data_IF_087305869651
#
_entry.id   IF_087305869651
#
_cell.length_a   1.000
_cell.length_b   1.000
_cell.length_c   1.000
_cell.angle_alpha   90.00
_cell.angle_beta   90.00
_cell.angle_gamma   90.00
#
_symmetry.space_group_name_H-M   'P 1'
#
loop_
_entity.id
_entity.type
_entity.pdbx_description
1 polymer ?
#
# COMPACT_ATOMS: atom_id res chain seq x y z
N UNK A 1 8.51 13.98 3.68
CA UNK A 1 6.96 14.02 3.81
C UNK A 1 6.42 12.58 3.69
N UNK A 2 5.07 12.29 4.50
CA UNK A 2 4.05 11.29 4.61
C UNK A 2 3.38 11.53 3.98
N UNK A 3 2.68 10.88 3.23
CA UNK A 3 1.26 11.19 2.60
C UNK A 3 0.31 10.20 3.60
N UNK A 4 -0.49 10.09 3.43
CA UNK A 4 -2.02 9.21 4.04
C UNK A 4 -2.56 8.35 2.58
N UNK A 5 -2.94 7.06 2.53
CA UNK A 5 -3.64 6.75 1.56
C UNK A 5 -4.39 5.26 1.76
N UNK A 6 -5.81 5.43 1.39
CA UNK A 6 -6.75 4.35 1.89
C UNK A 6 -6.38 3.15 1.35
N UNK A 7 -5.56 1.33 2.27
CA UNK A 7 -5.07 0.66 1.69
C UNK A 7 -6.55 -0.32 2.02
N UNK A 8 -7.19 -0.97 0.85
CA UNK A 8 -7.43 -2.15 0.95
C UNK A 8 -6.83 -3.06 1.30
N UNK A 9 -7.50 -4.05 2.16
CA UNK A 9 -7.18 -5.54 2.15
C UNK A 9 -7.92 -6.55 1.32
N UNK A 10 -7.29 -7.01 0.85
CA UNK A 10 -8.09 -7.65 0.05
C UNK A 10 -8.58 -9.55 0.68
N UNK A 11 -7.87 -9.73 1.59
CA UNK A 11 -8.85 -10.47 2.59
C UNK A 11 -10.07 -10.45 2.99
N UNK A 12 -10.48 -9.38 3.70
CA UNK A 12 -11.50 -8.76 4.28
C UNK A 12 -12.38 -7.70 3.52
N UNK A 13 -11.95 -6.96 3.14
CA UNK A 13 -12.23 -6.13 2.06
C UNK A 13 -11.96 -4.85 3.23
N UNK A 14 -11.64 -4.99 4.32
CA UNK A 14 -11.39 -3.24 5.14
C UNK A 14 -10.56 -2.57 4.29
N UNK A 15 -11.19 -1.21 4.40
CA UNK A 15 -10.77 0.34 4.08
C UNK A 15 -10.21 0.90 5.43
N UNK A 16 -8.54 1.09 5.80
CA UNK A 16 -8.12 1.71 6.35
C UNK A 16 -7.07 3.08 5.61
N UNK A 17 -6.97 3.95 6.14
CA UNK A 17 -6.04 4.98 5.97
C UNK A 17 -4.64 5.09 6.79
N UNK A 18 -3.52 4.76 5.75
CA UNK A 18 -2.28 4.57 6.66
C UNK A 18 -1.71 5.43 6.16
N UNK A 19 -0.41 5.68 6.59
CA UNK A 19 0.67 6.84 6.16
C UNK A 19 1.69 5.87 5.19
N UNK A 20 1.55 6.07 4.31
CA UNK A 20 2.57 5.50 2.70
C UNK A 20 4.00 6.72 2.69
N UNK A 21 4.70 5.73 3.39
CA UNK A 21 6.44 6.83 3.29
C UNK A 21 6.58 6.77 1.84
N UNK A 22 6.95 7.99 1.32
CA UNK A 22 7.34 8.11 0.06
C UNK A 22 8.75 8.10 -0.50
N UNK A 23 9.45 7.88 0.55
CA UNK A 23 11.05 7.08 0.42
C UNK A 23 11.04 5.76 0.05
N UNK A 24 9.89 5.10 0.53
CA UNK A 24 10.12 3.49 0.75
C UNK A 24 8.77 2.83 0.15
N UNK A 25 9.29 1.48 -0.15
CA UNK A 25 8.21 0.61 -1.01
C UNK A 25 7.78 -0.34 0.11
N UNK A 26 6.46 -0.19 0.46
CA UNK A 26 6.00 -1.20 1.52
C UNK A 26 5.49 -2.71 0.84
N UNK A 27 6.48 -3.47 0.83
CA UNK A 27 5.84 -5.11 0.14
C UNK A 27 5.61 -5.68 0.96
N UNK A 28 5.45 -5.42 2.35
CA UNK A 28 4.69 -6.40 3.10
C UNK A 28 3.55 -5.24 4.56
N UNK A 29 1.81 -5.75 4.03
CA UNK A 29 1.16 -4.62 4.93
C UNK A 29 0.15 -5.60 5.79
N UNK A 30 0.70 -5.83 7.73
CA UNK A 30 -0.75 -6.29 7.77
C UNK A 30 -1.52 -5.59 8.08
N UNK A 31 -2.73 -6.35 7.89
CA UNK A 31 -3.97 -5.74 7.83
C UNK A 31 -4.82 -5.83 9.59
N UNK A 32 -4.75 -4.79 9.89
CA UNK A 32 -5.06 -4.46 11.86
C UNK A 32 -6.22 -5.17 12.07
N UNK A 33 -7.33 -5.39 10.82
CA UNK A 33 -8.72 -6.51 11.19
C UNK A 33 -8.51 -7.69 11.25
N UNK A 34 -7.81 -8.12 9.92
CA UNK A 34 -8.02 -9.32 10.35
C UNK A 34 -6.41 -10.42 10.51
N UNK A 35 -5.18 -9.21 10.68
CA UNK A 35 -3.71 -9.16 10.78
C UNK A 35 -3.17 -10.28 9.83
N UNK A 36 -3.92 -10.18 8.50
CA UNK A 36 -3.80 -11.24 7.04
C UNK A 36 -2.27 -10.03 6.64
N UNK A 37 -1.35 -10.97 6.36
CA UNK A 37 -0.25 -10.33 5.24
C UNK A 37 -0.30 -9.96 4.04
N UNK A 38 -1.02 -9.40 3.63
CA UNK A 38 -0.91 -8.38 1.83
C UNK A 38 0.48 -8.38 1.44
N UNK A 39 0.61 -8.61 0.56
CA UNK A 39 1.50 -8.72 -0.47
C UNK A 39 1.46 -7.86 -1.84
N UNK A 40 2.25 -7.34 -2.49
CA UNK A 40 1.82 -6.73 -3.98
C UNK A 40 1.59 -8.04 -5.04
N UNK A 41 0.94 -7.44 -5.80
CA UNK A 41 0.84 -8.04 -7.06
C UNK A 41 1.75 -8.39 -7.69
N UNK A 42 2.35 -9.70 -8.83
CA UNK A 42 3.10 -9.34 -10.11
C UNK A 42 3.02 -8.42 -10.62
N UNK A 43 3.74 -7.42 -10.93
CA UNK A 43 4.43 -6.39 -11.41
C UNK A 43 4.00 -5.06 -10.70
N UNK A 44 3.84 -4.86 -9.65
CA UNK A 44 3.82 -3.85 -8.63
C UNK A 44 4.82 -3.79 -7.35
N UNK A 45 4.89 -2.54 -7.46
CA UNK A 45 6.51 -2.09 -6.69
C UNK A 45 5.77 -2.11 -5.31
N UNK A 46 5.01 -2.18 -4.73
CA UNK A 46 4.21 -2.27 -2.92
C UNK A 46 2.87 -2.87 -3.00
N UNK A 47 2.55 -2.71 -1.81
CA UNK A 47 1.29 -2.91 -1.37
C UNK A 47 0.20 -2.04 -1.96
N UNK A 48 0.59 -0.72 -1.71
CA UNK A 48 -0.43 0.61 -1.82
C UNK A 48 -0.12 0.49 -3.40
N UNK A 49 0.72 0.07 -4.27
CA UNK A 49 0.04 0.08 -6.03
C UNK A 49 -0.99 -0.81 -5.91
N UNK A 50 -1.04 -2.33 -5.91
CA UNK A 50 -1.92 -3.05 -5.65
C UNK A 50 -3.30 -2.79 -4.95
N UNK A 51 -3.53 -2.24 -3.95
CA UNK A 51 -4.15 -2.28 -3.14
C UNK A 51 -5.15 -0.91 -2.44
N UNK A 52 -3.60 0.12 -2.79
CA UNK A 52 -4.07 1.56 -2.35
C UNK A 52 -4.81 2.06 -3.34
N UNK A 53 -5.45 3.33 -2.85
CA UNK A 53 -6.12 4.66 -3.54
C UNK A 53 -4.99 5.46 -4.78
N UNK A 54 -4.01 5.27 -4.50
CA UNK A 54 -2.98 6.37 -5.33
C UNK A 54 -1.43 5.08 -5.34
N UNK A 55 -0.90 5.38 -6.63
CA UNK A 55 0.38 4.98 -6.71
C UNK A 55 1.31 5.17 -5.75
N UNK A 56 2.21 4.29 -5.83
CA UNK A 56 3.68 4.32 -4.72
C UNK A 56 4.12 6.24 -5.39
N UNK A 57 4.87 6.92 -4.40
CA UNK A 57 5.68 8.00 -4.52
C UNK A 57 6.65 7.95 -5.38
N UNK A 58 7.65 6.88 -5.57
CA UNK A 58 9.11 6.70 -5.76
C UNK A 58 8.47 6.34 -7.43
N UNK A 59 7.71 5.50 -7.66
CA UNK A 59 6.42 5.55 -9.09
C UNK A 59 6.14 7.10 -9.89
N UNK A 60 5.72 8.11 -9.18
CA UNK A 60 5.57 9.72 -9.33
C UNK A 60 6.87 10.00 -9.84
N UNK A 61 8.36 9.85 -9.09
CA UNK A 61 9.06 10.41 -9.40
C UNK A 61 10.02 10.56 -10.80
N UNK A 62 10.19 9.14 -10.77
CA UNK A 62 10.66 8.30 -12.17
C UNK A 62 10.00 9.35 -13.45
N UNK A 63 10.96 10.44 -13.73
CA UNK A 63 11.03 10.62 -15.11
C UNK A 63 12.02 11.49 -15.74
#
# INVERSE_FOLDING_TARGET
MIETTTITCPGCGLQVEEPMPCDACVYFWQCPACAEVARPKPGDCCVFCSYGAKPCPPKQIER
#
